data_IF_622125630131
#
_entry.id   IF_622125630131
#
_cell.length_a   1.000
_cell.length_b   1.000
_cell.length_c   1.000
_cell.angle_alpha   90.00
_cell.angle_beta   90.00
_cell.angle_gamma   90.00
#
_symmetry.space_group_name_H-M   'P 1'
#
loop_
_entity.id
_entity.type
_entity.pdbx_description
1 polymer ?
#
# COMPACT_ATOMS: atom_id res chain seq x y z
N UNK A 1 8.43 11.93 -28.55
CA UNK A 1 7.91 11.44 -27.55
C UNK A 1 5.86 11.07 -26.94
N UNK A 2 5.22 11.46 -28.19
CA UNK A 2 4.10 11.35 -27.70
C UNK A 2 3.50 9.45 -28.39
N UNK A 3 4.40 8.96 -29.26
CA UNK A 3 4.03 7.62 -29.71
C UNK A 3 4.57 6.70 -28.51
N UNK A 4 5.74 7.05 -27.93
CA UNK A 4 6.48 6.37 -26.99
C UNK A 4 5.51 6.13 -25.48
N UNK A 5 4.93 7.67 -25.59
CA UNK A 5 3.74 7.54 -24.06
C UNK A 5 2.51 6.94 -24.51
N UNK A 6 1.91 7.18 -25.30
CA UNK A 6 0.58 6.14 -26.26
C UNK A 6 1.06 4.51 -25.95
N UNK A 7 2.53 4.05 -26.78
CA UNK A 7 2.60 2.54 -26.41
C UNK A 7 2.97 1.98 -25.08
N UNK A 8 3.07 2.86 -23.79
CA UNK A 8 3.14 2.89 -22.66
C UNK A 8 2.25 2.57 -22.30
N UNK A 9 1.01 3.37 -22.39
CA UNK A 9 -0.33 3.15 -22.11
C UNK A 9 -1.43 2.45 -22.67
N UNK A 10 -1.13 1.69 -23.77
CA UNK A 10 -1.16 0.41 -24.23
C UNK A 10 -1.19 -0.81 -23.45
N UNK A 11 -0.01 -0.49 -23.29
CA UNK A 11 0.77 -1.71 -22.42
C UNK A 11 0.01 -1.70 -20.94
N UNK A 12 -0.09 -0.37 -20.22
CA UNK A 12 -0.66 -0.07 -19.29
C UNK A 12 -2.41 -0.87 -19.02
N UNK A 13 -2.79 -0.38 -19.95
CA UNK A 13 -4.46 -0.80 -20.15
C UNK A 13 -4.27 -2.12 -20.30
N UNK A 14 -3.56 -2.84 -21.05
CA UNK A 14 -3.25 -4.16 -21.16
C UNK A 14 -2.87 -4.84 -19.95
N UNK A 15 -1.71 -4.19 -19.20
CA UNK A 15 -1.21 -5.11 -17.80
C UNK A 15 -2.53 -5.13 -16.89
N UNK A 16 -2.97 -3.69 -16.51
CA UNK A 16 -4.25 -3.56 -15.63
C UNK A 16 -5.57 -4.53 -16.21
N UNK A 17 -5.68 -4.85 -17.40
CA UNK A 17 -7.01 -5.68 -17.26
C UNK A 17 -6.42 -7.10 -17.36
N UNK A 18 -5.62 -7.56 -17.35
CA UNK A 18 -5.08 -8.30 -17.17
C UNK A 18 -3.85 -9.22 -15.81
N UNK A 19 -4.18 -7.93 -15.12
CA UNK A 19 -3.56 -7.98 -13.39
C UNK A 19 -3.31 -9.07 -13.01
N UNK A 20 -4.57 -9.77 -12.96
CA UNK A 20 -4.89 -11.21 -11.74
C UNK A 20 -3.89 -12.47 -12.87
N UNK A 21 -3.80 -12.50 -13.92
CA UNK A 21 -3.84 -13.42 -14.91
C UNK A 21 -1.88 -13.14 -14.63
N UNK A 22 -1.44 -12.11 -14.96
CA UNK A 22 0.43 -11.26 -14.73
C UNK A 22 0.69 -12.22 -13.49
N UNK A 23 -0.56 -11.47 -11.94
CA UNK A 23 0.12 -11.98 -10.86
C UNK A 23 0.54 -13.48 -10.75
N UNK A 24 -0.53 -14.22 -11.15
CA UNK A 24 -0.65 -15.45 -10.84
C UNK A 24 0.59 -16.19 -11.18
N UNK A 25 0.55 -15.74 -13.12
CA UNK A 25 1.83 -16.16 -14.35
C UNK A 25 3.36 -16.24 -13.23
N UNK A 26 3.24 -14.78 -12.49
CA UNK A 26 4.56 -14.73 -12.14
C UNK A 26 5.14 -15.25 -10.68
N UNK A 27 3.88 -15.08 -10.36
CA UNK A 27 3.93 -16.15 -9.01
C UNK A 27 4.48 -17.84 -9.26
N UNK A 28 3.76 -18.61 -10.28
CA UNK A 28 4.18 -19.55 -10.77
C UNK A 28 5.24 -19.79 -10.80
N UNK A 29 5.84 -18.68 -12.15
CA UNK A 29 7.21 -18.20 -12.36
C UNK A 29 8.30 -18.59 -11.31
N UNK A 30 8.07 -17.56 -10.37
CA UNK A 30 8.99 -17.23 -9.21
C UNK A 30 8.93 -18.24 -8.05
N UNK A 31 7.83 -19.22 -7.74
CA UNK A 31 7.83 -20.62 -7.34
C UNK A 31 8.89 -21.61 -8.02
N UNK A 32 8.89 -21.82 -9.00
CA UNK A 32 9.73 -22.66 -10.25
C UNK A 32 11.27 -22.48 -10.00
N UNK A 33 11.24 -20.89 -10.34
CA UNK A 33 12.58 -20.22 -10.53
C UNK A 33 13.19 -19.42 -9.57
N UNK A 34 13.41 -19.61 -7.81
CA UNK A 34 13.68 -19.17 -7.20
C UNK A 34 14.68 -18.43 -7.08
N UNK A 35 15.68 -19.13 -7.34
CA UNK A 35 17.45 -18.40 -7.52
C UNK A 35 17.23 -17.00 -8.35
N UNK A 36 16.56 -17.03 -9.37
CA UNK A 36 16.26 -16.24 -10.30
C UNK A 36 15.79 -14.69 -10.04
N UNK A 37 14.84 -14.80 -8.72
CA UNK A 37 14.54 -13.70 -8.07
C UNK A 37 14.88 -13.08 -6.21
N UNK A 38 15.85 -14.41 -6.51
CA UNK A 38 16.14 -13.91 -4.75
C UNK A 38 17.26 -12.54 -4.74
N UNK A 39 17.74 -12.15 -5.72
CA UNK A 39 18.58 -10.91 -5.93
C UNK A 39 17.82 -9.69 -5.32
N UNK A 40 16.49 -9.74 -6.14
CA UNK A 40 15.57 -9.16 -5.94
C UNK A 40 14.87 -8.37 -4.31
N UNK A 41 15.23 -9.44 -3.55
CA UNK A 41 14.30 -9.43 -2.49
C UNK A 41 15.78 -8.11 -1.62
N UNK A 42 16.30 -8.14 -2.15
CA UNK A 42 17.58 -6.80 -1.40
C UNK A 42 17.01 -5.30 -2.05
N UNK A 43 16.39 -5.42 -3.08
CA UNK A 43 15.75 -4.20 -3.25
C UNK A 43 14.49 -3.69 -2.95
N UNK A 44 13.83 -5.03 -2.33
CA UNK A 44 12.37 -4.85 -1.56
C UNK A 44 12.02 -3.07 -1.04
N UNK A 45 12.85 -2.51 -0.01
CA UNK A 45 12.44 -1.18 0.10
C UNK A 45 12.49 -0.42 -0.78
N UNK A 46 13.36 -0.67 -1.72
CA UNK A 46 13.50 0.62 -3.05
C UNK A 46 12.23 0.37 -3.48
N UNK A 47 12.19 -0.40 -4.23
CA UNK A 47 10.31 -1.20 -4.66
C UNK A 47 9.56 -0.20 -4.13
N UNK A 48 9.04 -0.98 -2.92
CA UNK A 48 7.74 -0.42 -2.11
C UNK A 48 8.10 0.84 -1.85
N UNK A 49 9.63 1.87 -1.73
CA UNK A 49 9.43 3.61 -1.89
C UNK A 49 8.87 4.29 -3.16
N UNK A 50 9.52 3.21 -4.47
CA UNK A 50 8.64 3.99 -5.37
C UNK A 50 7.50 3.71 -5.86
N UNK A 51 6.67 2.73 -5.26
CA UNK A 51 5.61 2.67 -5.42
C UNK A 51 4.60 3.66 -4.33
N UNK A 52 5.32 3.53 -3.13
CA UNK A 52 4.85 4.43 -2.67
C UNK A 52 5.10 6.18 -2.54
N UNK A 53 5.94 6.54 -3.51
CA UNK A 53 6.19 7.78 -4.41
C UNK A 53 4.86 7.52 -5.15
N UNK A 54 4.78 6.67 -6.16
CA UNK A 54 3.56 7.20 -6.93
C UNK A 54 2.13 6.97 -6.81
N UNK A 55 2.07 6.54 -5.14
CA UNK A 55 0.96 6.70 -4.53
C UNK A 55 0.67 8.21 -4.26
N UNK A 56 2.35 8.71 -3.58
CA UNK A 56 1.98 9.86 -3.19
C UNK A 56 1.61 11.45 -4.50
N UNK A 57 1.97 10.78 -5.68
CA UNK A 57 2.09 11.32 -6.93
C UNK A 57 0.04 11.39 -7.48
N UNK A 58 -0.63 10.33 -6.74
CA UNK A 58 -2.13 10.28 -7.73
C UNK A 58 -3.16 11.16 -5.96
N UNK A 59 -2.08 11.58 -5.05
CA UNK A 59 -2.90 11.92 -3.78
C UNK A 59 -3.39 13.54 -4.76
N UNK A 60 -4.61 14.15 -4.39
CA UNK A 60 -4.16 15.70 -4.54
C UNK A 60 -4.68 16.60 -3.64
N UNK A 61 -3.96 17.78 -3.32
CA UNK A 61 -4.61 18.88 -2.72
C UNK A 61 -6.12 18.78 -2.43
N UNK A 62 -7.38 18.96 -2.53
CA UNK A 62 -8.63 18.44 -3.22
C UNK A 62 -8.81 17.41 -2.24
N UNK A 63 -8.32 16.36 -1.98
CA UNK A 63 -8.28 15.16 -1.84
C UNK A 63 -8.21 15.59 0.21
N UNK A 64 -7.31 16.50 0.27
CA UNK A 64 -7.45 16.90 1.70
C UNK A 64 -8.69 17.57 2.52
N UNK A 65 -9.48 18.50 1.46
CA UNK A 65 -10.96 18.85 1.59
C UNK A 65 -11.82 18.28 2.45
N UNK A 66 -11.62 17.18 1.78
CA UNK A 66 -12.82 16.03 1.97
C UNK A 66 -12.51 15.80 3.80
N UNK A 67 -11.01 15.66 4.48
CA UNK A 67 -10.88 15.41 5.35
C UNK A 67 -11.26 16.92 6.45
N UNK A 68 -10.93 17.41 6.14
CA UNK A 68 -11.36 18.79 6.91
C UNK A 68 -12.94 19.00 7.16
N UNK A 69 -13.45 19.05 5.64
CA UNK A 69 -15.26 18.96 5.79
C UNK A 69 -16.18 18.00 6.20
N UNK A 70 -15.38 16.95 6.57
CA UNK A 70 -16.13 15.84 7.29
C UNK A 70 -15.21 15.07 8.51
N UNK A 71 -14.61 15.77 9.34
CA UNK A 71 -13.37 15.47 9.64
C UNK A 71 -13.66 14.04 10.80
N UNK A 72 -15.16 13.80 11.58
CA UNK A 72 -15.45 12.69 12.73
C UNK A 72 -15.51 11.67 11.80
N UNK A 73 -16.47 11.91 10.18
CA UNK A 73 -16.30 10.22 9.23
C UNK A 73 -14.85 9.89 9.33
N UNK A 74 -14.13 10.66 8.85
CA UNK A 74 -13.10 9.98 8.53
C UNK A 74 -11.92 9.78 9.86
N UNK A 75 -12.10 10.19 10.73
CA UNK A 75 -11.78 9.77 12.03
C UNK A 75 -12.05 8.27 12.87
N UNK A 76 -13.47 8.34 12.43
CA UNK A 76 -13.96 7.34 12.73
C UNK A 76 -13.66 6.09 11.83
N UNK A 77 -13.44 6.30 10.25
CA UNK A 77 -13.03 5.13 9.58
C UNK A 77 -11.79 4.62 9.81
N UNK A 78 -10.86 5.51 10.37
CA UNK A 78 -9.54 5.42 10.67
C UNK A 78 -9.31 4.62 11.94
N UNK A 79 -10.03 5.26 12.87
CA UNK A 79 -10.15 4.04 14.18
C UNK A 79 -10.49 2.41 13.93
N UNK A 80 -12.05 2.64 13.29
CA UNK A 80 -12.08 1.71 13.00
C UNK A 80 -11.09 0.87 12.41
N UNK A 81 -10.40 1.27 10.89
CA UNK A 81 -9.62 0.67 10.87
C UNK A 81 -8.38 -0.18 11.38
N UNK A 82 -7.59 0.95 11.97
CA UNK A 82 -6.98 0.17 13.20
C UNK A 82 -7.52 -0.27 14.60
N UNK A 83 -8.32 -0.75 14.75
CA UNK A 83 -9.04 -1.48 15.73
C UNK A 83 -9.79 -2.89 15.00
N UNK A 84 -10.68 -2.90 13.99
CA UNK A 84 -11.04 -3.97 13.44
C UNK A 84 -10.21 -5.08 12.97
N UNK A 85 -9.52 -4.18 11.80
CA UNK A 85 -8.76 -5.31 11.42
C UNK A 85 -7.59 -6.09 11.71
N UNK A 86 -6.79 -5.39 12.75
CA UNK A 86 -5.74 -5.92 13.61
C UNK A 86 -6.65 -6.54 14.66
N UNK A 87 -7.77 -6.78 14.99
CA UNK A 87 -7.93 -7.45 16.14
C UNK A 87 -8.85 -9.42 15.43
N UNK A 88 -9.46 -8.74 14.08
CA UNK A 88 -9.74 -9.48 12.68
C UNK A 88 -8.15 -10.61 13.04
N UNK A 89 -7.47 -9.83 12.65
CA UNK A 89 -6.40 -10.78 12.24
C UNK A 89 -5.52 -11.40 13.37
N UNK A 90 -5.39 -10.88 14.78
CA UNK A 90 -5.11 -11.41 15.62
C UNK A 90 -6.02 -12.55 16.06
N UNK A 91 -7.29 -12.89 15.96
CA UNK A 91 -8.11 -13.91 16.28
C UNK A 91 -8.28 -14.35 15.38
N UNK A 92 -7.82 -14.55 14.07
CA UNK A 92 -7.63 -15.76 12.90
C UNK A 92 -6.37 -16.38 13.16
N UNK A 93 -5.24 -15.36 14.07
CA UNK A 93 -3.83 -16.25 14.32
C UNK A 93 -4.27 -17.11 15.28
N UNK A 94 -4.75 -16.80 16.59
CA UNK A 94 -5.15 -17.39 17.57
C UNK A 94 -6.63 -18.82 16.75
N UNK A 95 -7.05 -18.98 16.51
CA UNK A 95 -8.19 -19.32 15.94
C UNK A 95 -7.87 -20.54 15.12
N UNK A 96 -6.65 -20.37 14.25
CA UNK A 96 -6.40 -21.31 13.30
C UNK A 96 -4.99 -21.64 13.62
N UNK A 97 -4.53 -21.38 15.05
CA UNK A 97 -3.23 -21.92 15.46
C UNK A 97 -1.84 -21.59 14.59
N UNK A 98 -1.66 -20.25 13.91
CA UNK A 98 -0.61 -20.34 13.38
C UNK A 98 0.35 -20.26 13.63
N UNK A 99 1.55 -20.71 13.31
CA UNK A 99 3.13 -20.93 13.56
C UNK A 99 3.40 -19.18 13.84
N UNK A 100 4.73 -18.78 15.12
CA UNK A 100 4.58 -17.03 15.11
C UNK A 100 5.23 -16.49 14.30
N UNK A 101 6.23 -17.01 13.03
CA UNK A 101 6.32 -16.33 11.86
C UNK A 101 5.09 -15.90 11.08
N UNK A 102 4.28 -16.42 10.37
CA UNK A 102 2.80 -16.66 10.13
C UNK A 102 2.08 -15.45 10.00
N UNK A 103 2.41 -16.37 11.72
CA UNK A 103 1.13 -15.03 13.08
C UNK A 103 1.20 -13.66 12.50
N UNK A 104 2.96 -13.47 13.08
CA UNK A 104 3.49 -12.43 12.13
C UNK A 104 2.90 -11.81 11.65
N UNK A 105 3.21 -12.10 10.26
CA UNK A 105 2.93 -11.75 8.96
C UNK A 105 1.39 -11.34 8.52
N UNK A 106 0.20 -12.18 9.39
CA UNK A 106 -1.17 -11.91 9.04
C UNK A 106 -1.06 -10.43 9.91
N UNK A 107 -0.44 -10.24 10.99
CA UNK A 107 -0.91 -9.23 12.48
C UNK A 107 -0.69 -8.12 11.44
N UNK A 108 1.07 -8.10 10.74
CA UNK A 108 0.99 -7.08 10.08
C UNK A 108 0.44 -6.67 8.90
N UNK A 109 -0.16 -7.37 8.22
CA UNK A 109 -1.63 -7.04 7.39
C UNK A 109 -2.48 -6.44 7.90
N UNK A 110 -3.03 -6.84 8.76
CA UNK A 110 -3.75 -6.36 9.86
C UNK A 110 -3.64 -4.57 10.29
N UNK A 111 -2.40 -4.50 10.62
CA UNK A 111 -2.16 -3.29 10.73
C UNK A 111 -1.75 -2.51 10.05
N UNK A 112 -1.77 -3.16 8.49
CA UNK A 112 -1.49 -1.92 7.52
C UNK A 112 -2.86 -0.83 7.27
N UNK A 113 -2.38 0.59 6.90
CA UNK A 113 -2.93 1.26 6.47
C UNK A 113 -4.24 0.71 5.27
N UNK A 114 -5.42 2.05 5.32
CA UNK A 114 -6.57 1.44 3.79
C UNK A 114 -5.88 1.53 2.95
N UNK A 115 -5.48 0.18 1.79
CA UNK A 115 -5.09 0.57 0.62
C UNK A 115 -6.07 1.17 -0.81
N UNK A 116 -5.26 1.73 -1.67
CA UNK A 116 -6.21 2.67 -3.28
C UNK A 116 -6.82 1.66 -3.00
N UNK A 117 -6.98 0.38 -3.53
CA UNK A 117 -8.16 -0.49 -4.07
C UNK A 117 -9.41 -0.11 -3.38
N UNK A 118 -9.44 0.04 -2.10
CA UNK A 118 -10.85 0.14 -1.33
C UNK A 118 -11.80 1.57 -2.12
N UNK A 119 -10.49 2.31 -2.86
CA UNK A 119 -11.43 3.83 -3.32
C UNK A 119 -11.72 3.45 -4.22
N UNK A 120 -11.10 2.20 -5.28
CA UNK A 120 -11.93 1.87 -6.53
C UNK A 120 -13.14 0.90 -6.29
N UNK A 121 -13.21 0.27 -5.14
CA UNK A 121 -14.06 -0.62 -4.63
C UNK A 121 -15.30 0.47 -4.44
N UNK A 122 -15.22 1.25 -3.58
CA UNK A 122 -15.87 2.78 -3.39
C UNK A 122 -16.91 2.97 -4.34
N UNK A 123 -16.14 3.76 -5.36
CA UNK A 123 -16.54 4.00 -6.95
C UNK A 123 -17.06 3.23 -7.60
N UNK A 124 -16.96 1.95 -8.24
CA UNK A 124 -17.96 1.08 -8.11
C UNK A 124 -18.99 0.48 -7.83
N UNK A 125 -19.23 0.94 -6.01
CA UNK A 125 -19.88 0.23 -5.74
C UNK A 125 -21.08 1.58 -5.34
N UNK A 126 -20.51 2.94 -6.22
CA UNK A 126 -21.17 3.96 -5.85
C UNK A 126 -21.51 4.72 -4.60
N UNK A 127 -20.46 4.62 -3.73
CA UNK A 127 -20.02 5.32 -2.55
C UNK A 127 -19.26 6.30 -2.65
N UNK A 128 -19.40 6.98 -0.98
CA UNK A 128 -18.37 8.14 -1.33
C UNK A 128 -17.24 7.84 -1.58
N UNK A 129 -16.37 8.26 -2.74
CA UNK A 129 -14.93 8.10 -3.05
C UNK A 129 -14.68 9.60 -2.05
N UNK A 130 -14.37 10.66 -2.11
CA UNK A 130 -13.82 11.25 -1.10
C UNK A 130 -14.09 11.05 -0.22
N UNK A 131 -14.87 10.13 1.13
CA UNK A 131 -14.82 10.05 2.47
C UNK A 131 -13.51 8.44 2.21
N UNK A 132 -13.97 7.82 1.34
CA UNK A 132 -13.01 6.79 1.16
C UNK A 132 -11.96 7.28 1.10
N UNK A 133 -11.11 7.99 0.06
CA UNK A 133 -9.79 8.84 0.12
C UNK A 133 -9.24 9.86 1.39
N UNK A 134 -10.20 10.23 2.08
CA UNK A 134 -9.94 10.67 2.92
C UNK A 134 -9.63 10.00 4.12
N UNK A 135 -10.33 8.92 4.26
CA UNK A 135 -9.80 7.60 5.39
C UNK A 135 -8.75 7.26 4.85
N UNK A 136 -7.87 7.04 3.87
CA UNK A 136 -6.96 6.29 3.28
C UNK A 136 -5.58 7.13 3.46
N UNK A 137 -5.71 8.32 3.23
CA UNK A 137 -4.78 9.46 3.49
C UNK A 137 -4.50 9.21 5.13
N UNK A 138 -5.15 9.66 5.79
CA UNK A 138 -5.49 9.68 7.38
C UNK A 138 -4.35 8.48 7.75
N UNK A 139 -5.11 7.64 7.19
CA UNK A 139 -4.80 6.17 7.45
C UNK A 139 -3.32 6.11 7.40
N UNK A 140 -2.74 6.48 6.03
CA UNK A 140 -1.15 6.04 5.68
C UNK A 140 -0.61 7.17 6.15
N UNK A 141 -0.82 8.66 6.63
CA UNK A 141 -0.34 9.18 7.32
C UNK A 141 0.24 9.07 8.75
N UNK A 142 -0.73 8.36 9.70
CA UNK A 142 -0.67 7.63 10.87
C UNK A 142 0.41 6.16 11.02
N UNK A 143 0.42 5.42 9.39
CA UNK A 143 0.80 4.45 9.94
C UNK A 143 2.57 4.22 10.40
N UNK A 144 2.84 5.62 10.38
CA UNK A 144 4.27 4.91 11.01
C UNK A 144 4.49 4.99 12.50
N UNK A 145 3.40 5.48 12.98
CA UNK A 145 3.29 5.06 14.35
C UNK A 145 2.50 4.18 15.00
N UNK A 146 1.21 4.10 13.82
CA UNK A 146 0.33 3.10 14.64
C UNK A 146 0.45 1.48 14.14
N UNK A 147 0.64 1.56 12.64
CA UNK A 147 1.25 0.28 12.53
C UNK A 147 2.64 -0.42 13.28
N UNK A 148 3.22 0.08 13.75
CA UNK A 148 4.92 -0.21 14.47
C UNK A 148 4.26 -0.42 15.83
N UNK A 149 3.48 0.47 17.03
CA UNK A 149 2.51 0.49 17.97
C UNK A 149 1.75 -1.08 18.20
N UNK A 150 0.88 -1.01 17.13
CA UNK A 150 -0.18 -2.56 17.28
C UNK A 150 0.64 -3.76 16.73
N UNK A 151 1.44 -3.95 16.07
CA UNK A 151 2.25 -4.97 15.88
C UNK A 151 3.33 -5.36 17.22
N UNK A 152 3.80 -4.27 17.77
CA UNK A 152 4.39 -4.72 18.87
C UNK A 152 3.56 -4.82 20.04
N UNK A 153 2.36 -4.38 20.58
CA UNK A 153 1.54 -4.81 21.31
C UNK A 153 1.08 -6.68 20.68
N UNK A 154 0.33 -6.69 19.71
CA UNK A 154 -0.18 -8.10 19.16
C UNK A 154 0.29 -9.04 19.15
N UNK A 155 1.79 -8.61 18.22
CA UNK A 155 2.48 -9.73 17.84
C UNK A 155 3.75 -10.25 18.82
N UNK A 156 4.11 -9.25 19.98
CA UNK A 156 5.46 -9.41 21.07
C UNK A 156 5.10 -10.48 21.71
N UNK A 157 4.13 -10.99 21.81
CA UNK A 157 3.98 -12.20 22.71
C UNK A 157 4.24 -13.24 21.82
N UNK A 158 4.89 -13.54 20.56
CA UNK A 158 5.41 -14.26 19.55
C UNK A 158 6.62 -14.08 19.09
N UNK A 159 7.01 -13.15 19.15
CA UNK A 159 8.20 -12.65 18.51
C UNK A 159 9.05 -11.23 18.96
N UNK A 160 9.94 -11.35 18.94
CA UNK A 160 10.87 -9.91 19.57
C UNK A 160 10.83 -8.93 18.65
N UNK A 161 10.01 -7.73 18.93
CA UNK A 161 9.69 -7.23 17.76
C UNK A 161 10.30 -5.05 18.51
N UNK A 162 11.22 -4.99 17.83
CA UNK A 162 12.13 -3.60 17.88
C UNK A 162 10.82 -2.54 17.42
N UNK A 163 10.14 -2.14 18.46
CA UNK A 163 9.28 -0.71 18.03
C UNK A 163 9.71 0.23 17.27
N UNK A 164 11.09 0.65 17.70
CA UNK A 164 12.10 1.92 16.92
C UNK A 164 12.54 1.46 15.96
N UNK A 165 13.24 0.66 15.22
CA UNK A 165 13.21 -0.12 14.09
C UNK A 165 12.00 -0.30 13.22
N UNK A 166 11.04 -0.74 13.83
CA UNK A 166 9.58 -0.66 12.97
C UNK A 166 9.26 0.72 12.20
N UNK A 167 9.69 1.46 13.33
CA UNK A 167 9.08 3.17 13.13
C UNK A 167 9.91 3.88 11.84
N UNK A 168 11.10 3.37 12.05
CA UNK A 168 12.39 4.39 11.75
C UNK A 168 11.72 3.42 9.88
N UNK A 169 11.87 2.23 10.17
CA UNK A 169 11.53 1.43 8.38
C UNK A 169 10.47 1.98 7.83
N UNK A 170 9.05 1.92 8.45
CA UNK A 170 7.77 2.57 8.27
C UNK A 170 8.11 3.63 7.51
N UNK A 171 9.24 4.73 8.39
CA UNK A 171 9.26 6.08 7.69
C UNK A 171 9.63 6.36 6.88
N UNK A 172 10.73 5.42 6.60
CA UNK A 172 11.81 5.58 5.45
C UNK A 172 11.29 4.83 4.22
N UNK A 173 10.08 3.87 4.48
CA UNK A 173 10.15 3.37 3.12
C UNK A 173 8.19 3.27 2.56
N UNK A 174 7.92 4.36 3.60
CA UNK A 174 6.36 4.68 3.25
C UNK A 174 5.95 6.22 3.75
N UNK A 175 6.39 7.01 4.88
CA UNK A 175 5.97 8.46 4.70
C UNK A 175 6.98 9.03 3.33
N UNK A 176 8.18 8.95 3.65
CA UNK A 176 9.16 9.56 2.99
C UNK A 176 8.69 9.90 1.54
N UNK A 177 8.61 8.44 1.17
CA UNK A 177 8.05 8.71 -0.75
C UNK A 177 6.85 9.61 -0.87
N UNK A 178 5.65 8.77 0.18
CA UNK A 178 4.71 9.66 -0.09
C UNK A 178 4.52 11.18 0.06
N UNK A 179 5.03 11.57 0.91
CA UNK A 179 5.48 13.28 1.39
C UNK A 179 6.36 13.83 -0.27
N UNK A 180 7.32 13.22 -0.57
CA UNK A 180 7.86 13.51 -1.47
C UNK A 180 6.90 13.35 -2.98
N UNK A 181 6.05 12.75 -3.02
CA UNK A 181 5.25 12.42 -3.97
C UNK A 181 4.03 13.46 -4.10
N UNK A 182 3.54 13.93 -2.87
CA UNK A 182 2.38 14.90 -2.99
C UNK A 182 3.05 16.40 -3.13
N UNK A 183 4.33 16.24 -2.96
CA UNK A 183 5.10 17.46 -2.88
C UNK A 183 5.40 17.55 -4.55
N UNK A 184 6.11 16.64 -5.25
CA UNK A 184 6.51 16.84 -6.55
C UNK A 184 5.24 17.25 -7.20
N UNK A 185 3.84 16.26 -6.70
CA UNK A 185 2.24 16.69 -7.64
C UNK A 185 1.84 17.86 -7.25
N UNK A 186 2.66 18.86 -5.88
CA UNK A 186 2.01 20.38 -6.07
C UNK A 186 2.60 21.06 -6.61
N UNK A 187 4.24 20.62 -6.95
CA UNK A 187 4.59 21.93 -7.62
C UNK A 187 4.72 21.55 -8.71
N UNK A 188 4.92 19.89 -9.30
CA UNK A 188 4.72 19.85 -11.12
C UNK A 188 3.60 20.15 -11.40
N UNK A 189 2.18 20.17 -10.87
CA UNK A 189 0.84 20.40 -11.62
C UNK A 189 0.51 19.02 -12.26
N UNK A 190 -0.28 19.30 -13.53
CA UNK A 190 -1.10 18.58 -14.58
C UNK A 190 0.52 18.18 -15.45
N UNK A 191 1.60 18.12 -15.31
CA UNK A 191 2.69 17.76 -16.38
C UNK A 191 2.34 16.39 -15.41
N UNK A 192 2.65 15.97 -13.83
CA UNK A 192 2.39 14.69 -13.48
C UNK A 192 1.62 13.69 -13.72
N UNK A 193 0.41 14.05 -14.74
CA UNK A 193 -0.60 12.83 -14.89
C UNK A 193 0.05 11.69 -16.24
N UNK A 194 1.30 12.36 -16.66
CA UNK A 194 1.58 11.61 -17.72
C UNK A 194 2.42 10.47 -17.27
N UNK A 195 2.54 11.02 -16.28
CA UNK A 195 4.25 10.01 -14.76
C UNK A 195 2.77 9.01 -14.76
N UNK A 196 1.74 9.35 -13.92
CA UNK A 196 1.13 8.28 -12.96
C UNK A 196 0.27 7.07 -14.11
N UNK A 197 0.24 7.48 -15.11
CA UNK A 197 -0.18 6.29 -16.14
C UNK A 197 0.65 5.13 -16.30
N UNK A 198 2.12 5.52 -16.04
CA UNK A 198 2.94 4.00 -15.66
C UNK A 198 2.85 3.55 -14.42
N UNK A 199 2.58 4.12 -13.00
CA UNK A 199 2.66 3.58 -11.88
C UNK A 199 1.68 2.10 -11.43
N UNK A 200 0.76 1.89 -12.26
CA UNK A 200 0.54 0.76 -12.70
C UNK A 200 0.76 -0.68 -13.05
N UNK A 201 2.19 -0.62 -13.93
CA UNK A 201 3.07 -1.44 -14.35
C UNK A 201 4.21 -1.64 -13.13
N UNK A 202 4.84 -0.85 -12.50
CA UNK A 202 5.54 -0.85 -11.53
C UNK A 202 5.04 -1.48 -10.38
N UNK A 203 3.59 -1.36 -9.94
CA UNK A 203 3.24 -2.70 -8.38
C UNK A 203 2.67 -3.62 -9.54
N UNK A 204 2.02 -3.92 -10.87
CA UNK A 204 2.02 -4.76 -11.08
C UNK A 204 3.78 -6.14 -11.15
N UNK A 205 5.01 -5.19 -11.02
CA UNK A 205 5.64 -5.94 -10.93
C UNK A 205 6.15 -6.38 -9.79
N UNK A 206 5.96 -5.83 -8.64
CA UNK A 206 5.90 -5.62 -7.14
C UNK A 206 5.02 -6.68 -6.30
N UNK A 207 3.87 -6.66 -6.82
CA UNK A 207 2.95 -7.69 -6.64
C UNK A 207 3.34 -9.11 -6.61
N UNK A 208 3.91 -9.31 -8.36
CA UNK A 208 4.15 -10.71 -9.02
C UNK A 208 5.74 -11.24 -8.23
N UNK A 209 6.40 -9.90 -7.39
CA UNK A 209 7.67 -10.37 -6.46
C UNK A 209 7.20 -10.84 -4.96
N UNK A 210 6.16 -9.98 -4.08
CA UNK A 210 5.71 -10.35 -3.12
C UNK A 210 5.41 -12.17 -2.58
N UNK A 211 5.07 -13.25 -3.88
CA UNK A 211 4.82 -14.35 -3.70
C UNK A 211 6.19 -15.14 -3.84
N UNK A 212 7.77 -14.56 -3.66
CA UNK A 212 8.81 -15.28 -3.74
C UNK A 212 9.38 -15.50 -2.19
#
# INVERSE_FOLDING_TARGET
>A
MENILKKIGKISSFASRYIGIIIIAFSCLAFFWRDGFAWMTNYTSVFLGVIMFGMGLTIRLEDFRAIFSRPKEVIIGAVAQYTIMPVVAWVLCKVMNLPADLALGVILVGCCPGGTTSNVITYIAGGDVALSVGMTIVSTLAAPVMTPFLVYILAGAWVEVSFWAMVLSVVKVILVPVLLGILLRTLAGDHVDKVSDVMPLISVVEIGRAHV
#
